data_IF_707962551023
#
_entry.id   IF_707962551023
#
_cell.length_a   1.000
_cell.length_b   1.000
_cell.length_c   1.000
_cell.angle_alpha   90.00
_cell.angle_beta   90.00
_cell.angle_gamma   90.00
#
_symmetry.space_group_name_H-M   'P 1'
#
loop_
_entity.id
_entity.type
_entity.pdbx_description
1 polymer ?
#
# COMPACT_ATOMS: atom_id res chain seq x y z
N UNK A 1 1.25 1.38 15.09
CA UNK A 1 0.72 1.23 13.65
C UNK A 1 1.15 0.07 13.06
N UNK A 2 2.03 0.34 11.35
CA UNK A 2 1.70 -1.01 10.77
C UNK A 2 2.63 -2.21 11.52
N UNK A 3 3.33 -2.12 12.18
CA UNK A 3 3.32 -3.89 12.96
C UNK A 3 1.75 -4.34 13.29
N UNK A 4 0.84 -3.38 13.73
CA UNK A 4 -0.52 -3.89 13.95
C UNK A 4 -1.09 -4.63 12.95
N UNK A 5 -1.05 -3.66 11.67
CA UNK A 5 -1.65 -4.46 10.41
C UNK A 5 -1.16 -5.40 9.96
N UNK A 6 0.60 -5.44 9.76
CA UNK A 6 1.41 -6.89 9.67
C UNK A 6 0.98 -7.71 10.44
N UNK A 7 0.67 -7.81 11.56
CA UNK A 7 0.13 -8.79 12.49
C UNK A 7 -1.30 -9.25 12.35
N UNK A 8 -2.20 -8.67 11.92
CA UNK A 8 -3.42 -9.04 11.56
C UNK A 8 -3.87 -9.67 10.27
N UNK A 9 -3.33 -8.48 9.22
CA UNK A 9 -3.52 -9.00 8.05
C UNK A 9 -1.84 -9.56 7.03
N UNK A 10 -1.26 -10.09 7.63
CA UNK A 10 -0.19 -10.09 7.21
C UNK A 10 0.09 -10.97 5.98
N UNK A 11 -0.72 -12.40 6.58
CA UNK A 11 -0.67 -13.65 6.18
C UNK A 11 -0.73 -13.83 5.34
N UNK A 12 -2.10 -13.00 4.15
CA UNK A 12 -2.34 -13.22 3.51
C UNK A 12 -1.70 -12.79 2.06
N UNK A 13 -1.29 -11.61 2.28
CA UNK A 13 -0.18 -10.60 0.93
C UNK A 13 1.30 -10.06 1.61
N UNK A 14 1.72 -10.32 3.08
CA UNK A 14 2.61 -9.86 3.55
C UNK A 14 2.72 -7.90 3.74
N UNK A 15 1.56 -7.72 3.74
CA UNK A 15 1.26 -6.43 4.30
C UNK A 15 1.60 -5.42 3.16
N UNK A 16 1.57 -5.42 1.93
CA UNK A 16 2.24 -4.62 1.04
C UNK A 16 1.33 -3.46 0.78
N UNK A 17 1.49 -2.73 1.86
CA UNK A 17 1.07 -1.01 1.71
C UNK A 17 1.90 0.32 1.12
N UNK A 18 2.71 -0.42 0.31
CA UNK A 18 3.46 1.03 -0.46
C UNK A 18 4.25 -0.36 -1.54
N UNK A 19 3.64 0.90 -2.45
CA UNK A 19 4.25 0.69 -4.32
C UNK A 19 5.66 0.45 -3.94
N UNK A 20 6.48 1.10 -3.54
CA UNK A 20 8.05 1.31 -3.75
C UNK A 20 8.51 0.11 -2.65
N UNK A 21 7.82 -0.16 -1.58
CA UNK A 21 8.41 -1.61 -0.88
C UNK A 21 8.24 -3.10 -1.31
N UNK A 22 6.97 -3.18 -2.18
CA UNK A 22 7.00 -4.16 -3.27
C UNK A 22 7.94 -3.98 -4.31
N UNK A 23 7.86 -3.00 -5.44
CA UNK A 23 8.60 -2.89 -6.37
C UNK A 23 10.00 -2.81 -6.82
N UNK A 24 10.30 -2.15 -5.98
CA UNK A 24 11.80 -1.65 -5.53
C UNK A 24 12.62 -3.36 -5.14
N UNK A 25 12.67 -3.88 -4.47
CA UNK A 25 13.15 -5.23 -4.16
C UNK A 25 12.58 -6.33 -5.14
N UNK A 26 11.53 -6.00 -5.72
CA UNK A 26 11.68 -7.35 -6.98
C UNK A 26 12.13 -6.77 -8.43
N UNK A 27 12.38 -5.86 -8.77
CA UNK A 27 13.55 -5.47 -9.31
C UNK A 27 14.56 -5.45 -9.33
N UNK A 28 14.82 -5.20 -8.50
CA UNK A 28 16.75 -5.75 -7.75
C UNK A 28 16.55 -7.63 -7.61
N UNK A 29 15.52 -7.91 -7.16
CA UNK A 29 15.33 -9.72 -7.50
C UNK A 29 15.56 -9.65 -8.86
N UNK A 30 14.89 -9.28 -9.58
CA UNK A 30 15.22 -9.54 -11.42
C UNK A 30 16.64 -9.21 -11.89
N UNK A 31 16.92 -8.44 -11.55
CA UNK A 31 18.08 -7.88 -12.18
C UNK A 31 19.33 -8.82 -11.03
N UNK A 32 19.27 -9.33 -9.99
CA UNK A 32 20.20 -10.76 -9.23
C UNK A 32 20.10 -11.55 -10.17
N UNK A 33 19.11 -12.11 -10.82
CA UNK A 33 18.94 -13.49 -11.44
C UNK A 33 17.83 -13.86 -11.21
N UNK A 34 16.62 -13.57 -10.03
CA UNK A 34 15.40 -14.53 -10.44
C UNK A 34 14.74 -14.53 -11.29
N UNK A 35 15.13 -13.60 -12.56
CA UNK A 35 14.24 -13.73 -13.92
C UNK A 35 12.74 -13.19 -13.57
N UNK A 36 12.35 -13.64 -14.64
CA UNK A 36 10.80 -12.82 -14.90
C UNK A 36 10.11 -13.05 -14.44
N UNK A 37 10.20 -14.71 -13.40
CA UNK A 37 9.16 -15.29 -12.50
C UNK A 37 8.96 -14.62 -11.39
N UNK A 38 10.02 -12.90 -10.99
CA UNK A 38 8.96 -11.85 -9.68
C UNK A 38 8.16 -11.43 -10.60
N UNK A 39 8.15 -11.49 -12.09
CA UNK A 39 6.55 -10.39 -12.40
C UNK A 39 5.67 -11.65 -12.65
N UNK A 40 5.87 -12.79 -12.72
CA UNK A 40 4.44 -13.49 -13.01
C UNK A 40 4.05 -14.45 -12.24
N UNK A 41 4.51 -14.51 -11.10
CA UNK A 41 3.87 -15.42 -10.22
C UNK A 41 2.52 -14.91 -9.39
N UNK A 42 1.98 -15.81 -9.06
CA UNK A 42 0.49 -15.76 -8.51
C UNK A 42 -0.24 -15.30 -9.66
N UNK A 43 -0.31 -15.15 -10.98
CA UNK A 43 -1.12 -14.52 -11.65
C UNK A 43 -0.69 -12.84 -11.42
N UNK A 44 0.76 -12.69 -12.19
CA UNK A 44 0.72 -11.18 -12.13
C UNK A 44 0.81 -10.62 -11.00
N UNK A 45 0.48 -11.17 -9.85
CA UNK A 45 0.32 -10.57 -8.64
C UNK A 45 1.29 -9.47 -8.28
N UNK A 46 2.56 -8.83 -9.19
CA UNK A 46 2.83 -7.50 -8.93
C UNK A 46 2.28 -6.54 -9.09
N UNK A 47 1.40 -6.51 -9.78
CA UNK A 47 0.42 -5.11 -10.01
C UNK A 47 -0.59 -4.40 -8.82
N UNK A 48 -1.11 -5.54 -7.52
CA UNK A 48 -2.07 -5.21 -6.79
C UNK A 48 -1.08 -4.28 -5.73
N UNK A 49 0.36 -4.83 -5.36
CA UNK A 49 0.69 -4.04 -4.58
C UNK A 49 1.45 -2.32 -4.62
N UNK A 50 0.69 -2.48 -5.91
CA UNK A 50 0.71 -0.96 -7.03
C UNK A 50 -0.33 -0.31 -6.72
N UNK A 51 -1.01 -0.75 -7.63
CA UNK A 51 -3.16 -0.51 -7.45
C UNK A 51 -3.95 -0.25 -6.19
N UNK A 52 -3.52 -1.42 -5.40
CA UNK A 52 -4.23 -1.50 -4.09
C UNK A 52 -4.20 -0.22 -3.46
N UNK A 53 -2.63 -0.04 -2.62
CA UNK A 53 -2.16 0.93 -1.70
C UNK A 53 -2.64 2.12 -2.71
N UNK A 54 -2.58 2.72 -3.54
CA UNK A 54 -2.78 3.88 -4.14
C UNK A 54 -4.34 3.97 -3.95
N UNK A 55 -4.89 3.34 -4.09
CA UNK A 55 -6.35 3.63 -4.14
C UNK A 55 -6.77 3.60 -3.22
N UNK A 56 -6.16 2.68 -1.88
CA UNK A 56 -6.65 2.50 -0.74
C UNK A 56 -6.17 3.93 0.30
N UNK A 57 -5.02 4.58 -0.30
CA UNK A 57 -4.50 5.69 0.24
C UNK A 57 -5.54 6.97 0.10
N UNK A 58 -5.94 6.68 -0.97
CA UNK A 58 -6.80 8.97 -1.43
C UNK A 58 -8.20 7.67 -1.00
N UNK A 59 -8.63 6.41 -0.80
CA UNK A 59 -10.02 6.17 -0.06
C UNK A 59 -9.62 6.65 1.38
N UNK A 60 -8.78 6.09 1.87
CA UNK A 60 -8.43 6.21 3.31
C UNK A 60 -8.29 7.95 4.12
N UNK A 61 -7.65 9.04 3.33
CA UNK A 61 -7.53 9.95 3.06
C UNK A 61 -8.89 10.49 2.93
N UNK A 62 -9.86 10.03 2.16
CA UNK A 62 -10.87 10.62 1.37
C UNK A 62 -11.88 11.00 2.57
N UNK A 63 -12.09 9.57 3.73
CA UNK A 63 -13.24 8.83 4.76
C UNK A 63 -12.26 9.57 6.10
N UNK A 64 -10.90 9.50 6.48
CA UNK A 64 -10.39 10.72 7.33
C UNK A 64 -11.11 12.41 7.12
N UNK A 65 -10.90 13.07 5.71
CA UNK A 65 -11.49 14.45 5.86
C UNK A 65 -13.27 14.27 5.62
N UNK A 66 -13.53 13.32 5.39
CA UNK A 66 -15.23 13.07 5.67
C UNK A 66 -15.66 12.67 7.18
N UNK A 67 -15.02 11.76 7.38
CA UNK A 67 -15.36 11.19 8.70
C UNK A 67 -14.96 12.41 9.85
N UNK A 68 -13.61 12.91 10.22
CA UNK A 68 -13.00 13.42 10.87
C UNK A 68 -12.39 15.39 11.04
N UNK A 69 -11.94 15.27 9.55
CA UNK A 69 -11.73 16.47 9.56
C UNK A 69 -12.60 17.75 9.44
N UNK A 70 -13.90 17.28 8.13
CA UNK A 70 -15.17 18.39 8.37
C UNK A 70 -15.55 18.72 9.90
N UNK A 71 -15.53 17.81 10.37
CA UNK A 71 -16.32 17.97 12.39
C UNK A 71 -15.05 18.47 13.33
N UNK A 72 -14.26 18.65 12.93
CA UNK A 72 -13.20 19.50 13.52
C UNK A 72 -13.11 21.04 13.71
N UNK A 73 -13.86 21.72 14.85
CA UNK A 73 -14.06 22.87 14.99
C UNK A 73 -12.98 23.98 14.05
N UNK A 74 -13.08 24.75 13.10
CA UNK A 74 -12.34 25.59 12.26
C UNK A 74 -11.82 26.73 13.41
N UNK A 75 -10.61 27.18 13.83
CA UNK A 75 -10.29 28.57 13.89
C UNK A 75 -10.12 29.46 13.50
N UNK A 76 -11.02 30.72 14.45
CA UNK A 76 -11.36 31.94 13.84
C UNK A 76 -10.61 32.79 12.72
N UNK A 77 -10.71 32.60 11.58
CA UNK A 77 -9.94 33.01 10.90
C UNK A 77 -9.75 34.99 11.12
N UNK A 78 -8.77 35.43 11.69
CA UNK A 78 -8.37 36.64 12.03
C UNK A 78 -8.38 37.73 10.65
#
# INVERSE_FOLDING_TARGET
MIMALGMAFGMNTGYAVNPARDFGPRLFTFCAGWGSKVFTVRNHYFWIPIVGPLLGGVCGGGLYRLLVEIHHPREPSL
#
